data_IF_302720144606
#
_entry.id   IF_302720144606
#
_cell.length_a   1.000
_cell.length_b   1.000
_cell.length_c   1.000
_cell.angle_alpha   90.00
_cell.angle_beta   90.00
_cell.angle_gamma   90.00
#
_symmetry.space_group_name_H-M   'P 1'
#
loop_
_entity.id
_entity.type
_entity.pdbx_description
1 polymer ?
#
# COMPACT_ATOMS: atom_id res chain seq x y z
N UNK A 1 -13.30 14.66 -14.77
CA UNK A 1 -11.62 14.82 -14.07
C UNK A 1 -11.93 14.27 -13.00
N UNK A 2 -11.34 12.94 -12.48
CA UNK A 2 -11.35 12.72 -11.18
C UNK A 2 -10.51 13.09 -10.25
N UNK A 3 -11.16 13.59 -9.29
CA UNK A 3 -10.59 14.51 -7.97
C UNK A 3 -9.28 13.87 -7.48
N UNK A 4 -8.02 14.64 -7.46
CA UNK A 4 -6.90 14.02 -7.01
C UNK A 4 -6.99 13.62 -5.79
N UNK A 5 -6.85 12.38 -5.54
CA UNK A 5 -6.50 11.68 -4.43
C UNK A 5 -5.34 11.59 -3.62
N UNK A 6 -5.16 12.34 -2.45
CA UNK A 6 -4.05 11.96 -1.87
C UNK A 6 -4.25 11.62 -0.45
N UNK A 7 -4.10 10.17 -0.04
CA UNK A 7 -4.53 9.46 0.75
C UNK A 7 -3.92 10.32 2.71
N UNK A 8 -4.77 10.05 3.80
CA UNK A 8 -3.70 10.64 4.96
C UNK A 8 -3.01 10.16 5.31
N UNK A 9 -1.81 10.46 6.19
CA UNK A 9 -1.19 10.27 6.83
C UNK A 9 -0.78 9.26 7.36
N UNK A 10 -1.79 8.57 8.70
CA UNK A 10 -2.18 7.88 9.09
C UNK A 10 -2.38 6.87 8.27
N UNK A 11 -2.61 6.39 7.49
CA UNK A 11 -2.88 5.26 6.44
C UNK A 11 -1.91 3.97 6.45
N UNK A 12 -0.43 4.87 6.99
CA UNK A 12 0.59 3.88 6.93
C UNK A 12 0.52 2.72 8.23
N UNK A 13 -0.42 3.50 9.15
CA UNK A 13 -0.51 2.60 10.52
C UNK A 13 -2.02 2.02 10.37
N UNK A 14 -2.88 1.65 9.62
CA UNK A 14 -3.61 1.01 9.36
C UNK A 14 -3.50 -0.57 9.28
N UNK A 15 -4.21 -1.22 9.86
CA UNK A 15 -3.79 -2.88 9.88
C UNK A 15 -4.66 -3.49 10.11
N UNK A 16 -4.87 -4.57 9.56
CA UNK A 16 -6.10 -5.71 9.88
C UNK A 16 -5.15 -7.08 10.44
N UNK A 17 -5.52 -7.51 11.45
CA UNK A 17 -4.99 -9.09 11.99
C UNK A 17 -5.87 -10.08 10.57
N UNK A 18 -5.10 -10.95 10.22
CA UNK A 18 -5.80 -12.46 9.37
C UNK A 18 -5.56 -13.27 10.41
N UNK A 19 -5.95 -14.40 10.46
CA UNK A 19 -5.65 -15.12 11.50
C UNK A 19 -4.73 -16.19 10.27
N UNK A 20 -3.79 -16.85 10.93
CA UNK A 20 -2.99 -18.37 10.27
C UNK A 20 -4.24 -19.18 9.66
N UNK A 21 -5.30 -19.32 10.31
CA UNK A 21 -5.97 -20.15 9.83
C UNK A 21 -6.65 -20.13 8.61
N UNK A 22 -7.16 -18.44 8.17
CA UNK A 22 -7.50 -17.74 7.15
C UNK A 22 -6.68 -18.22 5.93
N UNK A 23 -5.09 -17.83 6.11
CA UNK A 23 -4.05 -17.80 5.34
C UNK A 23 -2.84 -18.51 5.05
N UNK A 24 -3.28 -19.78 5.86
CA UNK A 24 -1.86 -20.56 5.72
C UNK A 24 -0.53 -19.62 6.60
N UNK A 25 -0.43 -18.53 6.10
CA UNK A 25 0.84 -18.26 6.75
C UNK A 25 1.41 -18.24 8.64
N UNK A 26 2.77 -18.70 8.75
CA UNK A 26 2.77 -18.69 10.14
C UNK A 26 3.04 -16.99 10.94
N UNK A 27 1.58 -17.68 11.76
CA UNK A 27 1.94 -16.00 13.38
C UNK A 27 0.28 -15.31 12.59
N UNK A 28 -0.01 -15.94 11.36
CA UNK A 28 -0.96 -14.75 10.75
C UNK A 28 -0.42 -14.00 9.79
N UNK A 29 -1.11 -12.77 9.37
CA UNK A 29 -0.73 -11.66 8.39
C UNK A 29 -1.30 -10.18 9.44
N UNK A 30 -0.69 -9.00 9.29
CA UNK A 30 -1.04 -7.78 9.16
C UNK A 30 -1.25 -7.56 7.60
N UNK A 31 -2.60 -7.14 7.44
CA UNK A 31 -2.59 -6.41 5.66
C UNK A 31 -3.10 -5.02 6.14
N UNK A 32 -3.01 -4.32 5.13
CA UNK A 32 -4.03 -3.09 4.68
C UNK A 32 -4.91 -3.26 3.68
N UNK A 33 -6.50 -3.13 4.34
CA UNK A 33 -7.15 -2.98 3.44
C UNK A 33 -7.66 -4.12 3.47
N UNK A 34 -8.08 -5.00 4.49
CA UNK A 34 -8.36 -6.48 4.68
C UNK A 34 -9.78 -6.78 5.12
N UNK A 35 -10.66 -5.24 5.39
CA UNK A 35 -12.23 -5.47 5.59
C UNK A 35 -13.24 -5.58 4.47
N UNK A 36 -13.92 -6.01 4.19
CA UNK A 36 -15.11 -5.77 3.67
C UNK A 36 -16.23 -5.18 4.52
N UNK A 37 -16.65 -3.67 4.58
CA UNK A 37 -16.96 -2.50 5.38
C UNK A 37 -15.94 -1.82 6.50
N UNK A 38 -15.17 -2.32 6.44
CA UNK A 38 -13.70 -1.40 7.16
C UNK A 38 -12.23 -1.18 6.04
N UNK A 39 -13.15 -1.06 4.69
CA UNK A 39 -11.94 -0.47 3.81
C UNK A 39 -11.53 1.07 5.06
N UNK A 40 -10.58 1.10 4.54
CA UNK A 40 -9.80 2.50 5.13
C UNK A 40 -9.73 3.13 3.94
N UNK A 41 -11.22 3.62 3.59
CA UNK A 41 -11.73 4.34 2.62
C UNK A 41 -11.23 5.38 2.49
N UNK A 42 -11.04 6.37 3.79
CA UNK A 42 -9.81 7.89 3.41
C UNK A 42 -8.50 7.30 2.43
N UNK A 43 -8.53 6.08 3.18
CA UNK A 43 -6.61 5.94 2.87
C UNK A 43 -6.70 4.90 1.62
N UNK A 44 -7.54 5.01 0.52
CA UNK A 44 -7.63 5.01 -1.03
C UNK A 44 -8.62 5.23 -1.47
N UNK A 45 -8.39 5.19 -3.10
CA UNK A 45 -9.39 6.43 -3.69
C UNK A 45 -10.55 5.16 -3.68
N UNK A 46 -11.37 5.23 -4.51
CA UNK A 46 -13.08 4.95 -4.54
C UNK A 46 -12.96 3.84 -5.55
N UNK A 47 -13.53 3.12 -4.77
CA UNK A 47 -13.50 1.43 -5.28
C UNK A 47 -11.94 0.45 -5.48
N UNK A 48 -11.16 1.10 -4.76
CA UNK A 48 -10.27 0.16 -4.58
C UNK A 48 -10.50 -0.97 -3.24
N UNK A 49 -9.70 -2.18 -3.82
CA UNK A 49 -10.02 -3.40 -3.64
C UNK A 49 -8.84 -4.41 -3.45
N UNK A 50 -8.53 -5.50 -2.85
CA UNK A 50 -7.84 -6.26 -3.19
C UNK A 50 -7.25 -6.81 -1.35
N UNK A 51 -7.30 -8.45 -1.66
CA UNK A 51 -6.59 -9.30 -0.19
C UNK A 51 -5.28 -9.15 -0.65
N UNK A 52 -4.91 -8.82 -1.16
CA UNK A 52 -2.99 -8.96 -1.42
C UNK A 52 -2.96 -9.80 -2.64
N UNK A 53 -4.03 -9.99 -3.55
CA UNK A 53 -4.29 -10.94 -4.84
C UNK A 53 -4.44 -9.86 -5.72
N UNK A 54 -3.76 -9.93 -6.77
CA UNK A 54 -4.20 -9.17 -8.11
C UNK A 54 -5.68 -9.17 -8.64
N UNK A 55 -6.26 -8.29 -8.49
CA UNK A 55 -7.48 -7.87 -9.03
C UNK A 55 -7.46 -8.16 -10.76
N UNK A 56 -9.09 -9.10 -10.99
CA UNK A 56 -8.44 -9.12 -12.50
C UNK A 56 -8.38 -7.93 -13.14
N UNK A 57 -8.54 -6.50 -13.00
CA UNK A 57 -7.81 -5.50 -14.01
C UNK A 57 -7.44 -4.57 -12.55
N UNK A 58 -5.99 -4.21 -13.13
CA UNK A 58 -5.40 -2.91 -11.87
C UNK A 58 -6.03 -1.83 -12.20
N UNK A 59 -6.24 -1.59 -10.82
CA UNK A 59 -6.76 -0.09 -10.95
C UNK A 59 -5.84 0.92 -10.51
N UNK A 60 -5.93 2.01 -11.78
CA UNK A 60 -4.78 2.59 -12.21
C UNK A 60 -5.44 4.02 -11.70
N UNK A 61 -5.27 4.82 -11.30
CA UNK A 61 -5.42 6.03 -10.39
C UNK A 61 -4.80 7.28 -11.29
N UNK A 62 -5.60 8.25 -12.21
CA UNK A 62 -5.24 9.05 -12.67
C UNK A 62 -6.09 9.99 -12.57
N UNK A 63 -5.44 11.66 -12.67
CA UNK A 63 -3.67 12.16 -12.61
C UNK A 63 -4.07 11.22 -11.00
N UNK A 64 -2.66 11.30 -10.77
CA UNK A 64 -2.13 10.73 -9.30
C UNK A 64 -0.70 10.42 -9.42
N UNK A 65 -0.11 10.97 -8.21
CA UNK A 65 1.36 10.34 -7.73
C UNK A 65 1.77 9.50 -6.52
N UNK A 66 2.76 9.13 -6.32
CA UNK A 66 2.92 8.06 -5.10
C UNK A 66 2.61 8.62 -3.61
N UNK A 67 1.66 8.47 -3.48
CA UNK A 67 1.81 9.30 -1.61
C UNK A 67 2.94 8.87 -1.00
N UNK A 68 3.01 10.40 -0.20
CA UNK A 68 3.59 10.41 1.22
C UNK A 68 4.06 9.08 1.77
N UNK A 69 5.33 9.18 2.12
CA UNK A 69 5.73 7.88 2.65
C UNK A 69 5.62 6.69 1.45
N UNK A 70 5.41 6.91 0.29
CA UNK A 70 5.15 5.46 -0.76
C UNK A 70 6.44 6.05 -1.57
N UNK A 71 7.21 5.11 -2.24
CA UNK A 71 8.04 4.89 -3.08
C UNK A 71 7.42 3.99 -4.18
N UNK A 72 8.33 4.38 -5.45
CA UNK A 72 7.98 4.04 -6.85
C UNK A 72 8.75 2.25 -7.11
N UNK A 73 7.86 1.79 -7.51
CA UNK A 73 8.33 0.07 -7.21
C UNK A 73 8.81 -0.03 -9.09
N UNK A 74 8.43 0.52 -9.77
CA UNK A 74 8.20 0.64 -11.39
C UNK A 74 7.18 1.58 -11.64
N UNK A 75 8.19 2.34 -13.05
CA UNK A 75 7.17 3.33 -13.48
C UNK A 75 7.55 2.76 -15.55
N UNK A 76 6.16 3.13 -15.73
CA UNK A 76 6.21 3.13 -17.27
C UNK A 76 6.15 4.48 -18.20
N UNK A 77 6.44 4.93 -19.17
CA UNK A 77 5.91 6.25 -19.56
C UNK A 77 5.81 5.92 -21.37
N UNK A 78 4.84 6.05 -21.80
CA UNK A 78 4.42 5.82 -23.11
C UNK A 78 4.45 7.04 -24.11
N UNK A 79 4.77 7.81 -24.04
CA UNK A 79 5.02 8.82 -24.54
C UNK A 79 4.22 10.13 -24.35
N UNK A 80 3.29 9.80 -23.14
CA UNK A 80 1.57 10.93 -22.92
C UNK A 80 1.68 10.99 -21.65
N UNK A 81 1.80 9.55 -21.00
CA UNK A 81 1.44 9.04 -19.49
C UNK A 81 2.50 8.28 -18.96
N UNK A 82 2.79 8.96 -17.79
CA UNK A 82 3.80 7.74 -16.98
C UNK A 82 2.73 7.30 -15.99
N UNK A 83 2.73 5.68 -16.20
CA UNK A 83 2.13 4.62 -14.76
C UNK A 83 3.26 4.61 -14.09
N UNK A 84 2.78 4.35 -12.54
CA UNK A 84 3.60 3.77 -11.63
C UNK A 84 3.08 3.14 -10.80
N UNK A 85 3.74 2.07 -10.23
CA UNK A 85 2.89 1.63 -8.75
C UNK A 85 3.96 1.80 -7.78
N UNK A 86 3.19 2.48 -6.80
CA UNK A 86 3.95 3.21 -5.22
C UNK A 86 3.48 2.10 -4.40
N UNK A 87 4.47 1.67 -3.60
CA UNK A 87 4.70 1.24 -2.48
C UNK A 87 5.13 1.70 -1.04
N UNK A 88 4.89 1.55 0.20
CA UNK A 88 5.02 1.97 1.18
C UNK A 88 6.69 1.83 1.50
N UNK A 89 7.24 3.15 1.66
CA UNK A 89 8.89 3.12 1.83
C UNK A 89 10.16 2.37 2.51
N UNK A 90 9.18 1.90 3.72
CA UNK A 90 10.12 0.80 4.31
C UNK A 90 9.52 -0.81 4.01
N UNK A 91 9.03 -0.91 3.04
CA UNK A 91 8.43 -2.41 2.76
C UNK A 91 9.09 -2.84 1.40
N UNK A 92 9.26 -4.18 1.37
CA UNK A 92 9.65 -4.94 0.07
C UNK A 92 8.90 -5.08 -1.06
N UNK A 93 8.78 -4.15 -2.46
CA UNK A 93 7.65 -4.61 -3.26
C UNK A 93 8.08 -6.59 -3.24
N UNK A 94 6.87 -7.36 -3.71
CA UNK A 94 6.67 -8.80 -3.57
C UNK A 94 5.96 -8.72 -4.85
N UNK A 95 6.04 -9.35 -5.74
CA UNK A 95 5.14 -10.14 -6.71
C UNK A 95 5.63 -11.53 -7.21
N UNK A 96 4.38 -12.13 -7.21
CA UNK A 96 4.68 -13.92 -7.54
C UNK A 96 3.17 -14.34 -7.97
N UNK A 97 3.49 -15.20 -8.47
CA UNK A 97 2.34 -16.42 -8.98
C UNK A 97 2.25 -17.83 -7.48
N UNK A 98 1.10 -18.17 -7.75
CA UNK A 98 1.39 -18.89 -6.12
C UNK A 98 -0.50 -19.47 -6.69
N UNK A 99 -0.25 -20.69 -6.10
CA UNK A 99 -1.55 -20.97 -5.82
C UNK A 99 -2.84 -21.02 -4.59
N UNK A 100 -4.02 -20.65 -4.85
CA UNK A 100 -4.40 -20.26 -3.66
C UNK A 100 -5.08 -21.15 -3.20
N UNK A 101 -5.69 -21.46 -1.65
CA UNK A 101 -5.91 -22.77 -1.08
C UNK A 101 -7.10 -23.13 -1.58
N UNK A 102 -7.48 -24.21 -1.21
CA UNK A 102 -8.14 -24.91 -1.60
C UNK A 102 -9.40 -25.19 -3.09
N UNK A 103 -8.53 -24.53 -3.85
CA UNK A 103 -9.37 -24.45 -5.60
C UNK A 103 -8.20 -25.00 -6.78
N UNK A 104 -7.22 -25.45 -6.84
CA UNK A 104 -5.80 -25.20 -7.85
C UNK A 104 -6.11 -24.52 -8.77
N UNK A 105 -6.21 -23.45 -8.33
CA UNK A 105 -6.17 -21.69 -8.91
C UNK A 105 -5.05 -21.52 -8.25
N UNK A 106 -4.22 -20.53 -9.69
CA UNK A 106 -3.42 -19.77 -9.51
C UNK A 106 -3.55 -18.30 -9.34
N UNK A 107 -3.38 -17.81 -8.54
CA UNK A 107 -3.06 -16.22 -8.35
C UNK A 107 -2.11 -15.36 -8.20
N UNK A 108 -1.86 -14.11 -8.86
CA UNK A 108 -0.62 -13.30 -8.84
C UNK A 108 -0.99 -12.47 -7.88
N UNK A 109 -0.25 -12.95 -6.64
CA UNK A 109 -0.20 -12.04 -5.58
C UNK A 109 1.08 -10.96 -5.86
N UNK A 110 0.17 -9.54 -5.57
CA UNK A 110 1.26 -8.41 -5.29
C UNK A 110 1.03 -7.90 -4.30
N UNK A 111 2.26 -7.44 -3.88
CA UNK A 111 2.21 -6.98 -2.21
C UNK A 111 3.20 -5.90 -2.12
N UNK A 112 3.19 -4.92 -1.01
CA UNK A 112 4.51 -4.64 -0.12
C UNK A 112 4.67 -5.36 1.00
N UNK A 113 5.78 -6.21 1.37
CA UNK A 113 5.70 -6.69 2.58
C UNK A 113 7.22 -6.40 3.42
N UNK A 114 7.46 -5.85 4.59
CA UNK A 114 7.72 -6.82 6.01
C UNK A 114 7.49 -6.97 7.16
N UNK A 115 8.04 -7.20 8.15
CA UNK A 115 8.60 -7.88 8.89
C UNK A 115 7.68 -6.81 10.36
N UNK A 116 6.69 -6.98 11.25
CA UNK A 116 6.23 -6.48 12.25
C UNK A 116 6.81 -7.01 13.38
N UNK A 117 7.87 -6.91 14.13
CA UNK A 117 8.95 -7.14 15.01
C UNK A 117 8.41 -6.60 16.54
N UNK A 118 7.03 -6.24 16.71
CA UNK A 118 7.22 -5.01 17.99
C UNK A 118 7.13 -6.68 19.27
N UNK A 119 7.78 -6.62 20.17
CA UNK A 119 8.00 -7.86 21.03
C UNK A 119 6.72 -6.81 21.98
N UNK A 120 6.50 -6.45 22.36
CA UNK A 120 5.11 -5.72 23.02
C UNK A 120 3.53 -5.94 22.28
N UNK A 121 2.87 -6.07 22.93
CA UNK A 121 1.38 -6.30 22.42
C UNK A 121 1.23 -4.78 21.58
N UNK A 122 0.59 -5.27 20.72
CA UNK A 122 0.03 -3.49 20.05
C UNK A 122 -1.92 -4.47 19.70
N UNK A 123 -2.73 -3.69 19.83
CA UNK A 123 -4.49 -3.30 19.17
C UNK A 123 -4.32 -3.24 17.92
N UNK A 124 -5.17 -3.92 17.07
CA UNK A 124 -5.22 -3.91 15.67
C UNK A 124 -6.19 -4.50 15.58
N UNK A 125 -7.49 -4.24 13.92
CA UNK A 125 -8.43 -4.74 13.72
C UNK A 125 -8.31 -6.16 13.81
N UNK A 126 -9.41 -6.63 14.23
CA UNK A 126 -8.96 -8.30 13.23
C UNK A 126 -9.98 -8.21 12.19
N UNK A 127 -9.69 -8.99 11.34
CA UNK A 127 -10.78 -9.64 10.03
C UNK A 127 -11.77 -10.20 11.15
N UNK A 128 -12.95 -9.84 10.31
CA UNK A 128 -13.88 -10.70 10.72
C UNK A 128 -14.48 -12.01 9.81
N UNK A 129 -15.39 -12.75 11.22
CA UNK A 129 -16.06 -13.94 10.70
C UNK A 129 -16.92 -13.92 9.42
N UNK A 130 -17.00 -14.55 8.54
CA UNK A 130 -17.38 -14.57 7.00
C UNK A 130 -18.98 -14.70 7.24
N UNK A 131 -19.73 -14.68 8.25
CA UNK A 131 -21.07 -14.27 8.70
C UNK A 131 -21.93 -13.57 8.79
N UNK A 132 -20.97 -12.77 7.98
CA UNK A 132 -22.04 -11.54 7.63
C UNK A 132 -22.61 -10.79 8.75
N UNK A 133 -22.81 -11.10 10.14
CA UNK A 133 -23.40 -10.45 11.06
C UNK A 133 -22.13 -9.92 12.55
N UNK A 134 -21.89 -8.69 12.41
CA UNK A 134 -21.33 -7.98 13.83
C UNK A 134 -19.57 -7.98 14.25
N UNK A 135 -19.33 -8.12 13.35
CA UNK A 135 -17.18 -7.79 12.67
C UNK A 135 -17.27 -6.40 12.61
N UNK A 136 -17.79 -5.81 12.97
CA UNK A 136 -17.18 -4.22 13.07
C UNK A 136 -16.94 -3.55 14.15
N UNK A 137 -15.96 -3.22 14.59
CA UNK A 137 -15.11 -2.95 15.96
C UNK A 137 -14.42 -3.86 16.77
N UNK A 138 -14.19 -5.12 16.31
CA UNK A 138 -13.20 -6.10 16.61
C UNK A 138 -11.53 -6.00 16.47
N UNK A 139 -10.98 -5.40 17.86
CA UNK A 139 -9.91 -5.24 18.05
C UNK A 139 -9.18 -6.84 18.72
N UNK A 140 -8.21 -6.61 18.09
CA UNK A 140 -7.09 -8.10 18.76
C UNK A 140 -5.48 -7.40 19.13
N UNK A 141 -5.13 -8.58 19.55
CA UNK A 141 -3.93 -7.95 20.16
C UNK A 141 -2.78 -8.88 19.46
N UNK A 142 -1.95 -8.24 18.73
CA UNK A 142 -0.76 -8.61 18.13
C UNK A 142 0.54 -8.35 18.83
N UNK A 143 1.60 -9.55 18.55
CA UNK A 143 2.69 -9.25 19.20
C UNK A 143 4.04 -10.50 18.65
N UNK A 144 5.03 -10.21 18.46
CA UNK A 144 6.26 -10.99 18.03
C UNK A 144 6.40 -10.95 16.57
N UNK A 145 6.61 -12.00 15.85
CA UNK A 145 6.99 -11.63 14.46
C UNK A 145 5.73 -12.05 13.15
N UNK A 146 5.30 -11.35 13.06
CA UNK A 146 4.57 -11.08 12.02
C UNK A 146 4.52 -10.43 10.37
N UNK A 147 4.38 -11.10 9.48
CA UNK A 147 4.20 -10.71 8.04
C UNK A 147 3.17 -9.06 8.20
N UNK A 148 3.80 -8.32 7.16
CA UNK A 148 2.65 -7.54 7.37
C UNK A 148 2.58 -7.01 5.50
N UNK A 149 1.62 -6.86 5.28
CA UNK A 149 1.46 -7.12 3.81
C UNK A 149 0.24 -5.55 3.27
N UNK A 150 0.97 -4.71 2.83
CA UNK A 150 0.23 -3.71 2.77
C UNK A 150 0.28 -3.40 0.82
N UNK A 151 -1.16 -3.19 0.32
CA UNK A 151 -1.69 -3.15 -0.60
C UNK A 151 -0.71 -2.33 -1.56
N UNK A 152 -0.07 -2.39 -2.88
CA UNK A 152 0.66 -1.39 -3.49
C UNK A 152 -0.92 -0.61 -3.99
N UNK A 153 -0.35 0.48 -4.77
CA UNK A 153 -1.10 1.62 -5.19
C UNK A 153 -0.85 1.94 -6.85
N UNK A 154 -1.40 1.42 -7.61
CA UNK A 154 -0.93 2.04 -9.51
C UNK A 154 -1.60 3.30 -9.36
N UNK A 155 -0.60 4.67 -9.88
CA UNK A 155 -1.44 5.88 -10.46
C UNK A 155 -0.72 6.40 -11.77
N UNK A 156 -1.61 6.90 -12.16
CA UNK A 156 -0.51 7.49 -13.84
C UNK A 156 -0.94 9.05 -13.87
N UNK A 157 -0.29 9.65 -14.56
CA UNK A 157 -0.11 11.22 -14.69
C UNK A 157 0.42 11.60 -15.77
N UNK A 158 0.20 12.69 -17.27
CA UNK A 158 0.69 13.57 -17.58
C UNK A 158 1.58 14.43 -16.71
N UNK A 159 2.29 15.24 -17.29
CA UNK A 159 3.26 16.26 -17.02
C UNK A 159 2.90 17.44 -16.34
N UNK A 160 1.30 17.82 -17.00
CA UNK A 160 0.73 19.14 -16.92
C UNK A 160 0.13 19.10 -15.67
N UNK A 161 -0.62 17.26 -15.04
CA UNK A 161 -1.51 17.14 -13.81
C UNK A 161 0.04 17.59 -12.93
N UNK A 162 1.01 17.35 -13.23
CA UNK A 162 2.33 17.72 -11.92
C UNK A 162 2.02 18.74 -11.18
N UNK A 163 1.56 20.04 -11.32
CA UNK A 163 0.53 21.41 -10.85
C UNK A 163 -0.01 21.08 -9.98
N UNK A 164 -1.07 19.50 -10.11
CA UNK A 164 -1.79 19.33 -8.93
C UNK A 164 -1.51 18.73 -7.58
N UNK A 165 -0.51 18.52 -7.73
CA UNK A 165 0.19 17.64 -6.58
C UNK A 165 1.30 18.89 -5.70
N UNK A 166 1.79 19.94 -6.03
CA UNK A 166 2.49 20.54 -5.06
C UNK A 166 2.23 21.49 -4.28
N UNK A 167 0.91 21.41 -3.57
CA UNK A 167 0.86 21.65 -2.49
C UNK A 167 0.18 20.95 -0.98
N UNK A 168 1.17 19.28 -1.28
CA UNK A 168 1.53 18.46 -0.09
C UNK A 168 2.65 18.44 0.49
N UNK A 169 3.74 19.20 -0.08
CA UNK A 169 5.37 19.27 0.18
C UNK A 169 6.11 19.96 1.12
N UNK A 170 4.68 20.80 1.74
CA UNK A 170 5.60 22.13 2.42
C UNK A 170 5.97 21.66 4.47
N UNK A 171 5.86 20.18 4.36
CA UNK A 171 6.74 19.71 5.27
C UNK A 171 7.66 18.88 5.32
N UNK A 172 8.84 19.31 5.18
CA UNK A 172 10.34 18.27 4.63
C UNK A 172 10.80 17.93 3.42
N UNK A 173 11.16 19.13 3.06
CA UNK A 173 11.81 18.91 1.75
C UNK A 173 13.33 19.38 2.86
N UNK A 174 14.20 19.11 3.24
CA UNK A 174 15.20 19.38 3.25
C UNK A 174 16.41 18.69 2.23
N UNK A 175 16.42 20.11 1.26
CA UNK A 175 16.96 19.84 -0.07
C UNK A 175 18.17 19.92 0.71
N UNK A 176 19.51 18.57 0.31
CA UNK A 176 20.69 18.74 1.08
C UNK A 176 21.23 19.71 -0.58
N UNK A 177 21.94 20.95 -0.57
CA UNK A 177 22.19 21.47 -1.65
C UNK A 177 23.01 20.61 -1.98
N UNK A 178 23.57 19.86 -3.46
CA UNK A 178 24.24 19.37 -4.12
C UNK A 178 25.03 20.58 -4.42
N UNK A 179 25.99 21.05 -3.73
CA UNK A 179 27.05 22.01 -4.40
C UNK A 179 27.71 21.42 -5.56
N UNK A 180 27.49 22.12 -6.96
CA UNK A 180 28.00 22.06 -7.91
C UNK A 180 29.42 23.13 -7.84
N UNK A 181 30.66 22.37 -7.39
CA UNK A 181 31.51 23.53 -7.81
C UNK A 181 32.88 22.70 -7.43
N UNK A 182 33.26 22.11 -8.60
CA UNK A 182 34.56 21.49 -8.97
C UNK A 182 35.13 21.30 -9.93
N UNK A 183 35.12 22.31 -10.72
CA UNK A 183 35.60 22.90 -12.44
C UNK A 183 36.44 24.34 -11.84
N UNK A 184 37.43 23.79 -11.91
CA UNK A 184 38.84 25.15 -12.47
C UNK A 184 38.89 26.09 -11.29
N UNK A 185 39.74 25.96 -11.02
CA UNK A 185 41.29 26.65 -10.44
C UNK A 185 42.47 26.11 -9.85
N UNK A 186 43.25 25.32 -10.38
CA UNK A 186 44.79 25.12 -9.88
C UNK A 186 45.36 24.09 -10.44
#
# INVERSE_FOLDING_TARGET
MSAVFTPPSSCSSHWTSESQAANSVTGGLLIQNAGAGRNDEPCYPPGFGGWGIAPSFIQIFSPGVCPSEYTTANNNYDGHTTTAVCYLSKFGYTNFISSVNAGGKTAQFYGCTSIFTNADPTTVFAEGDDDGVTSSGMLTTVSGLITMWAQPIAVAFQQHDLSLFTTSQSRRLKLRHLSLAQALHL
#
